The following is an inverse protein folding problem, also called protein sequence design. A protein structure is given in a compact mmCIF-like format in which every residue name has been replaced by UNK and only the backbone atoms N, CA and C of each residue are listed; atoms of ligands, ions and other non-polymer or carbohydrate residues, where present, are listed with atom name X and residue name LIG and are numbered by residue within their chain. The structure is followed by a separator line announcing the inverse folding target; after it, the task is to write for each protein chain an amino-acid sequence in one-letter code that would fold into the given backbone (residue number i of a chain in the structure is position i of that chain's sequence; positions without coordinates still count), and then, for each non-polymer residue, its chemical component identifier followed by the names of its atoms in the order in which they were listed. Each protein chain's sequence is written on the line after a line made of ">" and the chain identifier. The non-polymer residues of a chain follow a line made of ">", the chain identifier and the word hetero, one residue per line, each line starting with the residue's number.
data_IF_396080753445
#
_entry.id   IF_396080753445
#
_cell.length_a   1.000
_cell.length_b   1.000
_cell.length_c   1.000
_cell.angle_alpha   90.00
_cell.angle_beta   90.00
_cell.angle_gamma   90.00
#
_symmetry.space_group_name_H-M   'P 1'
#
loop_
_entity.id
_entity.type
_entity.pdbx_description
1 polymer ?
#
# COMPACT_ATOMS: atom_id res chain seq x y z
N UNK A 1 7.83 16.82 11.27
CA UNK A 1 8.39 15.85 10.85
C UNK A 1 7.39 14.19 10.53
N UNK A 2 8.28 14.08 9.73
CA UNK A 2 7.56 12.40 8.52
C UNK A 2 6.56 11.89 9.26
N UNK A 3 6.20 11.63 10.47
CA UNK A 3 5.15 11.01 11.26
C UNK A 3 4.00 11.91 11.69
N UNK A 4 2.87 11.17 12.03
CA UNK A 4 1.33 11.31 12.49
C UNK A 4 1.38 10.32 13.80
N UNK A 5 0.50 10.35 14.69
CA UNK A 5 -0.28 9.45 15.52
C UNK A 5 -1.60 9.48 15.46
N UNK A 6 -1.56 8.29 14.60
CA UNK A 6 -3.15 8.24 14.09
C UNK A 6 -3.64 6.77 14.45
N UNK A 7 -5.14 6.39 15.17
CA UNK A 7 -5.68 5.19 15.68
C UNK A 7 -4.46 4.49 16.45
N UNK A 8 -4.02 5.39 17.54
CA UNK A 8 -2.96 4.67 18.35
C UNK A 8 -1.64 4.15 17.92
N UNK A 9 -1.20 4.23 16.96
CA UNK A 9 0.35 3.83 16.30
C UNK A 9 0.74 5.47 15.49
N UNK A 10 1.81 5.29 15.30
CA UNK A 10 2.88 6.25 14.45
C UNK A 10 3.02 5.99 13.14
N UNK A 11 2.51 6.51 12.36
CA UNK A 11 2.42 6.28 11.03
C UNK A 11 3.22 7.18 10.02
N UNK A 12 4.17 6.78 8.89
CA UNK A 12 5.18 7.55 8.31
C UNK A 12 4.44 8.33 7.47
N UNK A 13 4.54 9.01 6.90
CA UNK A 13 4.12 9.70 5.67
C UNK A 13 4.85 11.05 5.28
N UNK A 14 4.17 11.15 3.58
CA UNK A 14 5.28 12.13 2.96
C UNK A 14 4.39 13.54 1.99
N UNK A 15 4.09 14.56 2.11
CA UNK A 15 3.72 15.40 0.94
C UNK A 15 4.75 15.96 -0.11
N UNK A 16 4.06 15.21 -1.48
CA UNK A 16 4.53 15.24 -2.22
C UNK A 16 3.96 16.79 -3.46
N UNK A 17 4.36 17.59 -4.39
CA UNK A 17 3.74 18.08 -5.78
C UNK A 17 3.09 19.46 -4.65
N UNK A 18 1.82 19.98 -5.30
CA UNK A 18 1.27 21.49 -5.14
C UNK A 18 1.36 21.55 -3.61
N UNK A 19 1.33 22.62 -2.92
CA UNK A 19 0.80 22.96 -1.61
C UNK A 19 -0.93 22.95 -1.23
N UNK A 20 -1.88 23.35 -2.30
CA UNK A 20 -3.40 23.63 -2.41
C UNK A 20 -3.87 22.22 -3.04
N UNK A 21 -5.37 22.15 -2.76
CA UNK A 21 -6.36 22.10 -3.43
C UNK A 21 -6.67 20.21 -2.71
N UNK A 22 -7.70 19.51 -3.41
CA UNK A 22 -7.74 17.94 -2.72
C UNK A 22 -6.80 17.13 -2.89
N UNK A 23 -6.24 16.36 -1.93
CA UNK A 23 -5.15 15.95 -1.95
C UNK A 23 -5.35 14.47 -3.08
N UNK A 24 -4.93 13.84 -2.96
CA UNK A 24 -4.59 12.32 -3.74
C UNK A 24 -3.38 11.77 -2.86
N UNK A 25 -4.35 10.87 -2.13
CA UNK A 25 -3.82 9.95 -1.52
C UNK A 25 -3.31 8.47 -2.31
N UNK A 26 -2.21 8.23 -1.88
CA UNK A 26 -1.78 6.64 -2.26
C UNK A 26 -1.70 5.57 -1.47
N UNK A 27 -2.36 4.65 -1.50
CA UNK A 27 -2.73 3.34 -0.71
C UNK A 27 -2.01 2.37 -1.48
N UNK A 28 -0.37 2.18 -0.39
CA UNK A 28 0.22 1.19 -1.11
C UNK A 28 -0.32 -0.88 -0.50
N UNK A 29 -0.14 -1.45 -1.65
CA UNK A 29 -0.39 -2.87 -1.45
C UNK A 29 0.79 -3.62 -0.44
N UNK A 30 0.23 -4.63 -0.28
CA UNK A 30 0.78 -5.85 0.61
C UNK A 30 2.07 -5.91 0.24
N UNK A 31 3.15 -5.56 1.33
CA UNK A 31 4.64 -5.19 1.23
C UNK A 31 5.03 -4.62 0.29
N UNK A 32 5.06 -3.26 0.08
CA UNK A 32 4.84 -2.29 0.10
C UNK A 32 5.10 -1.30 0.76
N UNK A 33 5.76 -0.12 0.76
CA UNK A 33 5.62 1.46 1.36
C UNK A 33 5.26 2.41 0.26
N UNK A 34 5.79 3.87 0.93
CA UNK A 34 5.53 4.85 0.23
C UNK A 34 6.60 5.01 -1.14
N UNK A 35 7.75 4.47 -0.77
CA UNK A 35 9.19 4.44 -1.81
C UNK A 35 8.33 3.85 -3.13
N UNK A 36 6.97 2.94 -3.30
CA UNK A 36 6.54 2.33 -4.54
C UNK A 36 5.99 3.06 -5.34
N UNK A 37 5.98 4.41 -5.57
CA UNK A 37 4.90 5.09 -6.26
C UNK A 37 5.64 5.79 -6.73
N UNK A 38 7.30 6.04 -7.42
CA UNK A 38 7.91 6.71 -8.05
C UNK A 38 7.28 7.35 -9.16
N UNK A 39 7.10 6.35 -10.13
CA UNK A 39 6.40 7.10 -11.88
C UNK A 39 5.11 7.92 -11.23
N UNK A 40 4.36 6.84 -10.08
CA UNK A 40 2.54 7.80 -10.15
C UNK A 40 2.88 9.46 -9.30
N UNK A 41 4.20 9.54 -8.74
CA UNK A 41 4.73 10.33 -8.13
C UNK A 41 4.76 11.71 -8.94
N UNK A 42 5.44 11.10 -10.15
CA UNK A 42 6.24 11.87 -11.39
C UNK A 42 5.77 12.49 -12.18
N UNK A 43 4.01 12.05 -12.38
CA UNK A 43 3.08 12.43 -12.80
C UNK A 43 2.42 13.32 -12.03
N UNK A 44 1.65 12.82 -11.12
CA UNK A 44 0.82 13.82 -10.40
C UNK A 44 1.20 14.51 -9.84
N UNK A 45 2.70 14.71 -8.94
CA UNK A 45 3.12 16.12 -8.32
C UNK A 45 3.58 16.97 -9.06
N UNK A 46 3.96 17.76 -10.06
CA UNK A 46 3.21 18.21 -10.78
C UNK A 46 2.25 19.31 -10.80
N UNK A 47 1.38 18.90 -10.75
CA UNK A 47 0.04 19.59 -10.72
C UNK A 47 -0.91 19.04 -9.48
N UNK A 48 -1.02 18.11 -8.28
CA UNK A 48 -1.80 18.01 -7.71
C UNK A 48 -0.46 17.75 -6.23
N UNK A 49 -1.70 18.18 -5.32
CA UNK A 49 -1.03 17.52 -3.42
C UNK A 49 -1.32 16.10 -3.31
N UNK A 50 -0.24 15.25 -3.34
CA UNK A 50 -0.29 13.79 -3.00
C UNK A 50 0.68 13.81 -2.01
N UNK A 51 -0.46 12.75 -1.06
CA UNK A 51 0.20 11.83 0.15
C UNK A 51 0.49 10.40 -0.46
N UNK A 52 1.73 10.21 0.25
CA UNK A 52 1.73 8.88 0.51
C UNK A 52 2.37 8.70 2.00
N UNK A 53 1.96 7.25 2.20
CA UNK A 53 2.30 6.45 3.54
C UNK A 53 2.63 5.68 4.06
N UNK A 54 3.08 4.65 4.71
CA UNK A 54 3.42 3.74 4.99
C UNK A 54 2.07 3.34 5.83
N UNK A 55 1.54 1.77 5.70
CA UNK A 55 0.72 1.15 6.22
C UNK A 55 1.11 0.18 7.34
N UNK A 56 0.30 0.31 8.55
CA UNK A 56 0.78 -0.40 9.49
C UNK A 56 1.53 -1.56 9.10
N UNK A 57 2.44 -1.99 9.60
CA UNK A 57 3.42 -3.28 9.64
C UNK A 57 4.07 -2.62 8.35
N UNK A 58 4.22 -1.48 7.55
CA UNK A 58 4.85 -1.51 6.51
C UNK A 58 6.14 -0.24 6.86
N UNK A 59 7.39 -0.81 5.92
CA UNK A 59 7.83 0.62 5.63
C UNK A 59 8.71 0.96 7.05
N UNK A 60 8.40 2.06 7.54
CA UNK A 60 8.44 3.18 9.01
C UNK A 60 7.61 3.05 10.40
N UNK A 61 6.17 3.04 9.08
CA UNK A 61 5.34 3.07 10.20
C UNK A 61 5.38 1.66 11.57
N UNK A 62 4.39 1.83 12.78
CA UNK A 62 4.92 1.36 13.29
C UNK A 62 3.96 0.09 13.07
N UNK A 63 4.64 -1.23 13.43
CA UNK A 63 4.06 -2.62 13.26
C UNK A 63 3.22 -3.39 14.86
N UNK A 64 1.97 -3.54 15.11
CA UNK A 64 1.55 -3.95 16.40
C UNK A 64 1.45 -5.13 16.21
N UNK A 65 2.09 -6.34 16.82
CA UNK A 65 1.58 -7.61 17.47
C UNK A 65 -0.13 -7.78 17.09
N UNK A 66 -0.56 -7.48 16.57
CA UNK A 66 -2.20 -7.79 15.91
C UNK A 66 -2.58 -8.29 14.87
N UNK A 67 -3.82 -8.93 14.75
CA UNK A 67 -4.14 -9.14 13.18
C UNK A 67 -4.61 -7.81 12.54
N UNK A 68 -3.96 -7.94 11.33
CA UNK A 68 -4.64 -6.73 10.23
C UNK A 68 -5.73 -7.33 9.29
N UNK A 69 -6.73 -6.31 9.64
CA UNK A 69 -7.75 -6.28 8.60
C UNK A 69 -7.86 -5.03 7.53
N UNK A 70 -8.51 -5.32 6.66
CA UNK A 70 -8.71 -3.72 5.75
C UNK A 70 -9.29 -2.99 6.51
N UNK A 71 -10.53 -3.24 7.39
CA UNK A 71 -11.16 -2.76 7.79
C UNK A 71 -10.46 -1.31 8.90
N UNK A 72 -9.38 -2.20 9.55
CA UNK A 72 -8.77 -1.55 10.56
C UNK A 72 -7.51 -0.77 9.71
N UNK A 73 -7.05 -1.23 8.99
CA UNK A 73 -6.28 -0.41 8.18
C UNK A 73 -6.68 1.28 7.79
N UNK A 74 -8.22 0.56 7.22
CA UNK A 74 -8.82 2.17 6.67
C UNK A 74 -9.31 2.63 7.70
N UNK A 75 -9.07 2.16 8.86
CA UNK A 75 -9.21 3.63 10.46
C UNK A 75 -8.13 4.13 10.52
N UNK A 76 -6.76 3.46 10.22
CA UNK A 76 -5.69 4.13 10.39
C UNK A 76 -5.38 5.44 9.33
N UNK A 77 -5.85 4.76 7.79
CA UNK A 77 -6.06 6.19 6.94
C UNK A 77 -6.91 7.10 7.53
N UNK A 78 -8.09 6.74 7.60
CA UNK A 78 -8.74 7.86 8.28
C UNK A 78 -8.38 8.49 9.27
N UNK A 79 -8.49 8.07 10.22
CA UNK A 79 -7.51 8.58 11.21
C UNK A 79 -6.12 9.44 11.14
N UNK A 80 -5.10 9.69 9.70
CA UNK A 80 -4.32 9.81 9.22
C UNK A 80 -4.50 10.96 8.69
N UNK A 81 -5.47 11.17 7.55
CA UNK A 81 -6.54 11.95 7.27
C UNK A 81 -6.82 13.04 8.43
N UNK A 82 -7.41 12.83 9.65
CA UNK A 82 -7.80 13.58 10.70
C UNK A 82 -6.46 14.26 11.30
N UNK A 83 -5.14 13.65 11.18
CA UNK A 83 -4.43 13.88 12.04
C UNK A 83 -3.58 15.06 11.23
N UNK A 84 -3.97 14.88 9.98
CA UNK A 84 -2.94 16.06 9.08
C UNK A 84 -4.20 16.92 8.75
N UNK A 85 -4.87 17.09 9.17
CA UNK A 85 -6.11 18.59 8.56
C UNK A 85 -6.85 18.06 7.54
N UNK A 86 -6.87 16.69 6.51
CA UNK A 86 -7.61 16.61 5.40
C UNK A 86 -8.97 16.23 5.60
N UNK A 87 -9.72 17.27 5.44
CA UNK A 87 -11.71 16.82 5.44
C UNK A 87 -11.94 16.10 4.49
N UNK A 88 -11.21 16.21 2.88
CA UNK A 88 -11.30 15.34 2.16
C UNK A 88 -10.76 14.41 1.06
N UNK A 89 -10.37 13.62 0.71
CA UNK A 89 -9.40 13.15 -0.53
C UNK A 89 -10.00 12.51 -1.50
N UNK A 90 -8.98 12.30 -2.96
CA UNK A 90 -8.94 11.68 -3.75
C UNK A 90 -8.15 9.97 -3.52
N UNK A 91 -8.79 9.17 -3.10
CA UNK A 91 -8.25 7.57 -3.28
C UNK A 91 -7.65 6.92 -3.91
N UNK A 92 -6.47 6.63 -3.99
CA UNK A 92 -5.94 5.58 -5.06
C UNK A 92 -5.39 4.29 -4.55
N UNK A 93 -5.86 3.59 -4.39
CA UNK A 93 -5.71 1.70 -3.69
C UNK A 93 -4.99 1.09 -4.78
N UNK A 94 -3.59 0.59 -4.26
CA UNK A 94 -2.92 -0.74 -5.42
C UNK A 94 -3.63 -1.90 -4.40
N UNK A 95 -3.73 -3.12 -5.30
CA UNK A 95 -4.05 -4.63 -4.42
C UNK A 95 -4.78 -4.11 -3.06
N UNK A 96 -4.11 -4.73 -2.08
CA UNK A 96 -4.64 -4.26 -0.41
C UNK A 96 -5.06 -3.05 -0.64
N UNK A 97 -4.12 -2.22 -0.83
CA UNK A 97 -4.55 -0.71 -0.67
C UNK A 97 -5.92 -0.08 -1.17
N UNK A 98 -6.19 -1.38 -2.36
CA UNK A 98 -7.54 -0.77 -2.60
C UNK A 98 -8.94 -1.67 -2.12
N UNK A 99 -8.51 -2.72 -1.11
CA UNK A 99 -9.54 -3.24 -0.36
C UNK A 99 -9.70 -1.98 0.91
N UNK A 100 -8.52 -1.38 1.23
CA UNK A 100 -8.62 -0.26 2.63
C UNK A 100 -9.03 0.96 2.10
N UNK A 101 -9.03 1.23 0.53
CA UNK A 101 -9.72 2.55 0.13
C UNK A 101 -11.03 2.61 0.14
N UNK A 102 -11.45 0.94 -0.79
CA UNK A 102 -12.81 0.43 -0.35
C UNK A 102 -13.72 0.68 0.99
N UNK A 103 -13.04 0.34 2.08
CA UNK A 103 -13.39 0.12 3.80
C UNK A 103 -13.14 1.20 4.08
N UNK A 104 -12.24 2.70 3.22
CA UNK A 104 -12.56 4.21 3.79
C UNK A 104 -13.85 4.48 3.29
N UNK A 105 -13.90 4.14 1.66
CA UNK A 105 -15.40 4.52 1.39
C UNK A 105 -16.41 4.51 2.19
N UNK A 106 -16.32 2.91 2.33
CA UNK A 106 -17.72 2.81 2.89
C UNK A 106 -18.06 3.53 4.46
N UNK A 107 -16.99 3.20 5.18
CA UNK A 107 -17.20 4.02 6.53
C UNK A 107 -17.36 5.50 6.55
N UNK A 108 -16.79 5.73 5.43
CA UNK A 108 -16.78 7.35 5.81
C UNK A 108 -16.94 7.99 4.59
N UNK A 109 -18.34 7.88 3.34
CA UNK A 109 -17.78 8.45 1.83
C UNK A 109 -17.89 10.12 1.67
N UNK A 110 -18.53 10.47 2.70
CA UNK A 110 -18.21 12.05 2.37
C UNK A 110 -16.72 12.55 2.82
N UNK A 111 -15.89 11.80 3.19
CA UNK A 111 -14.41 11.86 2.97
C UNK A 111 -13.48 11.29 1.94
N UNK A 112 -14.14 11.10 1.23
CA UNK A 112 -13.62 10.39 -0.48
C UNK A 112 -14.07 11.43 -1.48
N UNK A 113 -13.36 11.98 -2.47
CA UNK A 113 -13.65 12.69 -3.69
C UNK A 113 -14.10 11.99 -4.72
N UNK A 114 -13.01 11.08 -4.71
CA UNK A 114 -12.86 10.07 -6.30
C UNK A 114 -12.46 8.71 -5.37
N UNK A 115 -12.31 7.77 -5.99
CA UNK A 115 -11.92 6.29 -5.71
C UNK A 115 -11.23 5.52 -7.00
N UNK A 116 -10.29 5.39 -7.06
CA UNK A 116 -9.47 4.91 -8.24
C UNK A 116 -8.75 3.54 -7.69
N UNK A 117 -9.16 2.50 -8.07
CA UNK A 117 -8.69 0.98 -7.35
C UNK A 117 -7.90 0.24 -8.89
N UNK A 118 -6.88 -0.56 -8.47
CA UNK A 118 -6.22 -0.84 -8.95
C UNK A 118 -5.64 -2.54 -8.42
N UNK A 119 -5.67 -3.45 -9.60
CA UNK A 119 -5.00 -4.41 -9.26
C UNK A 119 -5.60 -4.94 -7.71
N UNK A 120 -7.09 -5.01 -8.09
CA UNK A 120 -7.76 -5.38 -6.50
C UNK A 120 -9.08 -5.93 -6.60
N UNK A 121 -9.78 -5.93 -4.91
CA UNK A 121 -10.96 -7.37 -5.21
C UNK A 121 -11.96 -6.29 -4.34
N UNK A 122 -13.17 -6.69 -4.53
CA UNK A 122 -14.25 -6.25 -3.47
C UNK A 122 -14.87 -6.69 -2.37
N UNK A 123 -14.05 -8.16 -2.48
CA UNK A 123 -14.42 -9.36 -1.50
C UNK A 123 -13.90 -10.47 -1.65
N UNK A 124 -13.85 -11.24 -0.54
CA UNK A 124 -13.48 -12.74 -0.47
C UNK A 124 -13.90 -13.32 -1.72
N UNK A 125 -12.68 -14.20 -2.15
CA UNK A 125 -12.73 -15.34 -3.85
C UNK A 125 -11.94 -16.54 -3.31
N UNK A 126 -12.63 -17.74 -3.51
CA UNK A 126 -11.87 -19.06 -3.36
C UNK A 126 -10.30 -18.45 -4.13
N UNK A 127 -10.23 -18.24 -5.41
CA UNK A 127 -9.03 -18.14 -6.13
C UNK A 127 -7.89 -16.90 -4.92
N UNK A 128 -8.40 -15.82 -4.94
CA UNK A 128 -7.59 -14.69 -4.15
C UNK A 128 -7.02 -16.00 -2.68
N UNK A 129 -7.82 -16.09 -2.24
CA UNK A 129 -7.66 -17.00 -0.59
C UNK A 129 -6.35 -18.46 -1.24
N UNK A 130 -6.65 -18.90 -2.32
CA UNK A 130 -5.84 -19.98 -2.45
C UNK A 130 -4.49 -18.84 -2.96
N UNK A 131 -4.20 -18.00 -3.31
CA UNK A 131 -3.16 -17.31 -4.37
C UNK A 131 -2.11 -16.43 -3.19
N UNK A 132 -3.16 -15.78 -1.97
CA UNK A 132 -2.87 -15.12 -0.65
C UNK A 132 -2.21 -16.23 0.05
N UNK A 133 -2.29 -17.95 0.27
CA UNK A 133 -2.42 -18.84 0.84
C UNK A 133 -1.32 -19.21 0.18
N UNK A 134 -0.27 -19.24 -1.21
CA UNK A 134 0.31 -19.76 -1.82
C UNK A 134 1.81 -18.77 -1.35
N UNK A 135 1.04 -17.45 -1.96
CA UNK A 135 1.93 -16.02 -1.52
C UNK A 135 2.66 -16.41 0.05
N UNK A 136 1.68 -16.92 0.70
CA UNK A 136 2.14 -16.47 2.37
C UNK A 136 3.30 -18.23 2.28
N UNK A 137 3.12 -19.27 2.04
CA UNK A 137 4.05 -20.29 2.07
C UNK A 137 5.27 -20.19 0.84
N UNK A 138 5.15 -19.53 0.13
CA UNK A 138 6.59 -18.58 -0.73
C UNK A 138 7.21 -17.98 -0.01
N UNK A 139 6.60 -17.37 1.12
CA UNK A 139 7.11 -16.20 1.71
C UNK A 139 7.90 -16.61 3.03
N UNK A 140 7.26 -17.89 3.24
CA UNK A 140 7.94 -18.95 4.22
C UNK A 140 9.34 -19.39 3.96
N UNK A 141 9.23 -19.72 3.09
CA UNK A 141 10.18 -20.59 2.49
C UNK A 141 11.61 -20.24 1.82
N UNK A 142 11.24 -18.93 1.13
CA UNK A 142 12.16 -18.32 0.83
C UNK A 142 12.92 -16.85 1.30
N UNK A 143 14.29 -16.98 1.33
CA UNK A 143 14.94 -15.44 1.45
C UNK A 143 14.05 -14.10 0.72
N UNK A 144 14.38 -13.39 1.28
CA UNK A 144 13.37 -11.79 0.48
C UNK A 144 13.37 -11.87 -0.94
N UNK A 145 14.89 -11.72 -1.19
CA UNK A 145 15.71 -11.47 -2.61
C UNK A 145 14.39 -12.71 -3.33
N UNK A 146 15.11 -13.78 -3.10
CA UNK A 146 14.53 -15.18 -4.02
C UNK A 146 12.61 -15.08 -3.53
N UNK A 147 12.06 -14.89 -2.73
CA UNK A 147 10.51 -14.28 -2.89
C UNK A 147 10.15 -13.33 -4.10
N UNK A 148 10.91 -12.42 -3.18
CA UNK A 148 10.25 -10.85 -4.78
C UNK A 148 10.57 -11.68 -6.45
N UNK A 149 11.56 -12.08 -6.17
CA UNK A 149 11.26 -12.87 -7.86
C UNK A 149 10.84 -13.84 -8.08
N UNK A 150 10.36 -14.84 -7.43
CA UNK A 150 9.21 -15.85 -7.27
C UNK A 150 7.97 -14.74 -7.47
N UNK A 151 7.57 -13.83 -6.77
CA UNK A 151 6.53 -13.13 -6.79
C UNK A 151 6.37 -12.21 -8.34
N UNK A 152 7.68 -12.12 -8.35
CA UNK A 152 7.67 -10.95 -9.88
C UNK A 152 6.96 -11.94 -11.03
N UNK A 153 6.96 -13.39 -10.88
CA UNK A 153 5.60 -13.59 -11.65
C UNK A 153 4.59 -13.47 -12.20
N UNK A 154 4.14 -13.31 -10.70
CA UNK A 154 2.46 -12.75 -10.21
C UNK A 154 2.25 -11.70 -10.72
N UNK A 155 3.42 -10.60 -10.52
CA UNK A 155 3.33 -8.93 -11.15
C UNK A 155 3.53 -8.62 -12.39
N UNK A 156 4.07 -9.21 -12.91
CA UNK A 156 4.47 -8.63 -14.44
C UNK A 156 3.63 -9.34 -15.26
N UNK A 157 3.84 -9.00 -16.77
CA UNK A 157 3.74 -9.78 -17.32
C UNK A 157 4.86 -10.40 -18.59
N UNK A 158 4.44 -11.19 -18.90
CA UNK A 158 5.59 -12.13 -19.92
C UNK A 158 5.88 -10.68 -21.15
N UNK A 159 5.65 -10.46 -21.43
CA UNK A 159 6.39 -9.56 -22.15
C UNK A 159 6.89 -8.32 -21.41
N UNK A 160 7.01 -7.90 -20.42
CA UNK A 160 7.49 -6.94 -19.39
C UNK A 160 8.76 -7.83 -18.98
N UNK A 161 9.10 -8.80 -18.62
CA UNK A 161 10.03 -9.73 -18.16
C UNK A 161 10.83 -9.99 -20.11
N UNK A 162 10.36 -9.41 -21.12
CA UNK A 162 11.63 -9.64 -22.49
C UNK A 162 11.64 -8.28 -22.71
N UNK A 163 11.10 -7.14 -22.39
CA UNK A 163 11.21 -5.62 -23.05
C UNK A 163 11.66 -4.66 -22.02
N UNK A 164 11.25 -5.02 -20.48
CA UNK A 164 12.03 -4.30 -19.39
C UNK A 164 12.91 -4.82 -18.17
N UNK A 165 13.42 -5.73 -18.51
CA UNK A 165 13.61 -6.93 -17.44
C UNK A 165 14.53 -6.16 -15.98
N UNK A 166 14.70 -4.90 -16.78
CA UNK A 166 15.67 -4.05 -15.59
C UNK A 166 14.91 -3.61 -14.78
N UNK A 167 13.09 -3.49 -15.40
CA UNK A 167 12.08 -2.51 -14.36
C UNK A 167 11.55 -3.90 -13.07
N UNK A 168 11.86 -5.04 -13.83
CA UNK A 168 11.86 -5.78 -13.00
C UNK A 168 12.98 -6.03 -11.87
N UNK A 169 14.01 -5.71 -12.32
CA UNK A 169 15.14 -5.96 -11.34
C UNK A 169 15.00 -4.96 -10.42
N UNK A 170 14.97 -3.53 -10.79
CA UNK A 170 14.73 -3.01 -9.64
C UNK A 170 13.72 -2.93 -8.70
N UNK A 171 12.47 -3.70 -9.59
CA UNK A 171 11.21 -3.58 -8.48
C UNK A 171 11.76 -4.64 -7.03
N UNK A 172 12.49 -5.79 -7.24
CA UNK A 172 13.06 -6.57 -6.82
C UNK A 172 13.96 -5.78 -5.97
N UNK A 173 15.18 -5.08 -6.01
CA UNK A 173 16.17 -4.75 -5.04
C UNK A 173 15.65 -3.80 -4.52
N UNK A 174 15.05 -3.13 -4.79
CA UNK A 174 13.76 -1.84 -3.69
C UNK A 174 13.38 -2.70 -2.65
N UNK A 175 12.28 -4.13 -2.82
CA UNK A 175 11.33 -4.39 -2.36
C UNK A 175 11.87 -5.24 -1.00
N UNK A 176 13.52 -5.85 -1.59
CA UNK A 176 14.38 -7.05 -0.50
C UNK A 176 14.54 -5.62 1.09
N UNK A 177 15.03 -4.43 0.79
CA UNK A 177 14.97 -3.65 2.07
C UNK A 177 14.13 -3.88 3.11
N UNK A 178 12.87 -3.60 2.68
CA UNK A 178 11.15 -3.41 3.24
C UNK A 178 11.16 -4.80 3.70
N UNK A 179 12.04 -6.01 4.47
CA UNK A 179 11.39 -7.17 5.01
C UNK A 179 11.63 -7.32 6.59
N UNK A 180 12.72 -6.30 6.75
CA UNK A 180 13.24 -5.92 7.62
C UNK A 180 12.22 -5.67 8.80
N UNK A 181 11.06 -4.96 8.42
CA UNK A 181 10.15 -5.08 9.17
C UNK A 181 9.10 -6.85 9.64
N UNK A 182 8.70 -6.82 10.25
CA UNK A 182 8.08 -8.05 11.18
C UNK A 182 6.51 -8.51 10.38
N UNK A 183 7.14 -9.29 9.87
CA UNK A 183 5.76 -10.37 8.64
C UNK A 183 4.63 -10.57 9.64
N UNK A 184 4.86 -10.56 11.05
CA UNK A 184 3.98 -10.73 11.95
C UNK A 184 2.41 -10.49 11.61
N UNK A 185 1.95 -10.11 10.86
CA UNK A 185 0.34 -9.14 11.19
C UNK A 185 -0.34 -9.79 9.82
N UNK A 186 -0.03 -11.16 9.01
CA UNK A 186 -1.30 -11.76 8.22
C UNK A 186 -2.26 -12.59 8.89
N UNK A 187 -2.62 -12.37 9.88
CA UNK A 187 -3.65 -13.18 10.26
C UNK A 187 -4.25 -13.27 9.16
N UNK A 188 -5.40 -14.77 8.85
CA UNK A 188 -6.74 -14.86 8.27
C UNK A 188 -7.86 -13.76 9.04
N UNK A 189 -8.21 -13.02 8.31
CA UNK A 189 -9.95 -12.71 8.61
C UNK A 189 -10.44 -12.39 7.00
#
# INVERSE_FOLDING_TARGET
>A
MPFATANGIRLYYEWHGVESGTPVVLVMGLGGDSTGWPFQLAALAPHHRVLVFDNRGAGRSDAPDIPYTSRSMADDLLALLDALGVERAHLVGLSLGGTIAQEAVLAAPARVASLQLHSTWAGPHPYLQALVGAVRTVRRALDPESFYRALSVWLFTPECFVRQPELIEIVVQRAVPLTGSSTAGIGAG
#
